data_IF_668298067681
#
_entry.id   IF_668298067681
#
_cell.length_a   1.000
_cell.length_b   1.000
_cell.length_c   1.000
_cell.angle_alpha   90.00
_cell.angle_beta   90.00
_cell.angle_gamma   90.00
#
_symmetry.space_group_name_H-M   'P 1'
#
loop_
_entity.id
_entity.type
_entity.pdbx_description
1 polymer ?
#
# COMPACT_ATOMS: atom_id res chain seq x y z
N UNK A 1 -8.04 -17.06 10.43
CA UNK A 1 -6.95 -16.99 9.90
C UNK A 1 -6.97 -16.16 8.47
N UNK A 2 -6.45 -15.00 9.11
CA UNK A 2 -6.29 -14.11 7.59
C UNK A 2 -5.29 -14.41 6.87
N UNK A 3 -5.49 -15.02 5.58
CA UNK A 3 -4.60 -15.37 4.36
C UNK A 3 -3.74 -13.99 4.19
N UNK A 4 -2.45 -14.41 4.12
CA UNK A 4 -1.46 -13.56 3.38
C UNK A 4 -1.22 -13.42 2.02
N UNK A 5 -2.81 -14.16 1.58
CA UNK A 5 -2.95 -14.11 0.06
C UNK A 5 -3.23 -12.63 -0.28
N UNK A 6 -3.14 -11.85 -1.24
CA UNK A 6 -3.41 -10.53 -1.91
C UNK A 6 -4.86 -10.61 -2.24
N UNK A 7 -5.79 -9.76 -1.64
CA UNK A 7 -7.23 -9.60 -2.46
C UNK A 7 -7.68 -9.77 -3.63
N UNK A 8 -8.59 -10.61 -3.92
CA UNK A 8 -8.65 -11.20 -4.97
C UNK A 8 -9.47 -9.39 -6.14
N UNK A 9 -9.62 -8.92 -5.34
CA UNK A 9 -10.34 -7.06 -6.13
C UNK A 9 -8.67 -6.62 -6.78
N UNK A 10 -7.93 -6.90 -6.54
CA UNK A 10 -6.48 -6.73 -7.31
C UNK A 10 -6.11 -7.27 -8.71
N UNK A 11 -6.86 -7.07 -9.38
CA UNK A 11 -6.97 -7.44 -11.18
C UNK A 11 -5.92 -6.64 -11.52
N UNK A 12 -5.72 -5.50 -11.65
CA UNK A 12 -4.74 -4.38 -12.40
C UNK A 12 -2.93 -5.70 -11.86
N UNK A 13 -2.48 -5.00 -13.06
CA UNK A 13 -1.03 -5.31 -13.27
C UNK A 13 -0.04 -4.50 -12.10
N UNK A 14 -0.59 -3.44 -11.93
CA UNK A 14 0.41 -2.57 -11.18
C UNK A 14 -0.99 -1.59 -10.13
N UNK A 15 -0.54 -0.76 -9.25
CA UNK A 15 -1.04 -0.20 -8.23
C UNK A 15 -0.42 0.52 -7.58
N UNK A 16 -0.78 2.01 -7.58
CA UNK A 16 -0.15 3.12 -6.12
C UNK A 16 -0.52 2.52 -5.17
N UNK A 17 1.25 2.80 -4.23
CA UNK A 17 0.65 1.80 -2.70
C UNK A 17 1.63 3.69 -2.40
N UNK A 18 1.47 4.30 -1.38
CA UNK A 18 1.65 5.32 -0.50
C UNK A 18 1.31 5.14 0.96
N UNK A 19 2.60 5.15 1.58
CA UNK A 19 2.81 5.06 3.12
C UNK A 19 1.91 6.76 3.59
N UNK A 20 0.88 6.79 4.54
CA UNK A 20 0.25 7.54 5.96
C UNK A 20 0.76 7.10 6.84
N UNK A 21 1.22 8.97 7.23
CA UNK A 21 0.92 9.15 8.59
C UNK A 21 0.08 9.46 9.50
N UNK A 22 0.75 9.00 11.09
CA UNK A 22 -0.87 9.35 12.46
C UNK A 22 -1.79 10.14 12.11
N UNK A 23 -1.40 11.33 11.14
CA UNK A 23 -1.98 12.46 11.23
C UNK A 23 -3.02 12.01 9.88
N UNK A 24 -3.38 10.76 9.34
CA UNK A 24 -4.08 10.51 8.02
C UNK A 24 -3.29 10.93 6.53
N UNK A 25 -2.39 12.16 6.50
CA UNK A 25 -1.65 12.68 5.59
C UNK A 25 -0.69 11.52 4.93
N UNK A 26 -0.39 11.63 3.53
CA UNK A 26 0.69 10.92 3.05
C UNK A 26 2.11 11.46 3.52
N UNK A 27 3.24 10.64 3.82
CA UNK A 27 4.27 10.81 4.15
C UNK A 27 5.38 10.71 2.94
N UNK A 28 5.38 11.94 2.26
CA UNK A 28 6.19 12.24 1.21
C UNK A 28 7.47 11.43 0.68
N UNK A 29 7.96 10.99 -0.48
CA UNK A 29 8.63 9.99 -0.70
C UNK A 29 8.50 8.22 -0.41
N UNK A 30 7.03 8.50 -0.21
CA UNK A 30 6.63 6.98 0.36
C UNK A 30 6.17 6.34 -1.04
N UNK A 31 5.10 6.65 -1.84
CA UNK A 31 4.60 6.79 -3.03
C UNK A 31 4.90 6.18 -4.40
N UNK A 32 4.32 5.20 -5.21
CA UNK A 32 4.70 4.49 -6.14
C UNK A 32 4.01 3.92 -6.50
N UNK A 33 4.23 3.73 -8.44
CA UNK A 33 3.84 2.29 -8.73
C UNK A 33 4.38 1.10 -8.59
N UNK A 34 3.76 0.15 -8.26
CA UNK A 34 4.23 -1.08 -7.75
C UNK A 34 3.57 -2.19 -8.39
N UNK A 35 3.94 -2.59 -9.43
CA UNK A 35 3.46 -4.38 -9.69
C UNK A 35 2.89 -4.90 -8.20
N UNK A 36 1.61 -5.49 -8.89
CA UNK A 36 0.68 -6.20 -7.92
C UNK A 36 1.30 -7.25 -6.68
N UNK A 37 2.08 -8.15 -7.68
CA UNK A 37 3.22 -8.96 -7.06
C UNK A 37 4.31 -8.63 -6.07
N UNK A 38 4.58 -7.38 -6.03
CA UNK A 38 5.46 -6.72 -5.22
C UNK A 38 4.85 -5.86 -4.18
N UNK A 39 3.39 -5.91 -3.47
CA UNK A 39 2.62 -4.52 -2.97
C UNK A 39 3.23 -5.30 -2.13
N UNK A 40 3.11 -6.61 -1.48
CA UNK A 40 3.59 -6.74 0.18
C UNK A 40 4.97 -6.29 0.37
N UNK A 41 5.80 -6.35 -0.41
CA UNK A 41 7.17 -6.58 -0.25
C UNK A 41 7.20 -4.96 0.06
N UNK A 42 7.19 -4.33 -0.63
CA UNK A 42 7.04 -2.63 -1.16
C UNK A 42 6.12 -2.18 0.37
N UNK A 43 5.43 -2.91 0.78
CA UNK A 43 4.30 -2.04 2.23
C UNK A 43 5.53 -2.95 3.37
N UNK A 44 6.34 -3.95 3.27
CA UNK A 44 7.43 -4.16 4.68
C UNK A 44 8.05 -3.37 4.41
N UNK A 45 8.73 -2.65 3.15
CA UNK A 45 10.01 -1.84 3.06
C UNK A 45 9.32 -0.34 3.82
N UNK A 46 8.02 0.04 3.42
CA UNK A 46 7.59 1.46 3.80
C UNK A 46 7.41 1.03 5.23
N UNK A 47 6.69 0.45 5.93
CA UNK A 47 7.00 0.07 7.33
C UNK A 47 8.49 -0.09 8.08
N UNK A 48 9.59 -0.11 7.48
CA UNK A 48 10.80 0.22 8.35
C UNK A 48 11.08 1.61 8.64
N UNK A 49 10.21 2.66 8.17
CA UNK A 49 9.69 3.96 8.66
C UNK A 49 8.75 4.40 9.37
N UNK A 50 9.18 5.07 10.70
CA UNK A 50 8.36 4.72 11.92
C UNK A 50 7.43 6.29 11.90
N UNK A 51 7.34 6.89 10.79
CA UNK A 51 6.72 8.09 10.75
C UNK A 51 5.21 7.23 9.73
N UNK A 52 5.61 6.00 9.06
CA UNK A 52 4.37 5.30 8.24
C UNK A 52 3.48 4.75 9.39
N UNK A 53 2.14 4.90 9.32
CA UNK A 53 1.28 4.19 10.49
C UNK A 53 0.84 2.94 9.52
N UNK A 54 0.36 3.16 8.55
CA UNK A 54 -0.51 2.57 7.82
C UNK A 54 0.08 2.53 6.03
N UNK A 55 -0.06 1.95 5.15
CA UNK A 55 -0.19 1.87 3.37
C UNK A 55 -1.44 2.03 3.03
N UNK A 56 -1.49 2.91 2.12
CA UNK A 56 -2.96 2.26 0.90
C UNK A 56 -2.49 2.20 0.04
N UNK A 57 -2.98 1.25 -0.61
CA UNK A 57 -3.34 0.48 -2.07
C UNK A 57 -4.42 1.22 -3.15
N UNK A 58 -3.78 2.27 -4.31
CA UNK A 58 -4.50 2.69 -5.15
C UNK A 58 -4.56 2.44 -6.51
N UNK A 59 -5.40 1.84 -7.12
CA UNK A 59 -5.56 2.21 -8.65
C UNK A 59 -4.96 3.21 -9.45
N UNK A 60 -3.84 2.36 -10.37
CA UNK A 60 -2.84 3.30 -10.64
C UNK A 60 -3.17 4.02 -11.73
N UNK A 61 -4.68 3.73 -12.66
CA UNK A 61 -5.18 4.33 -13.46
C UNK A 61 -6.03 6.14 -13.15
N UNK A 62 -6.64 5.41 -11.71
CA UNK A 62 -7.87 6.61 -11.66
C UNK A 62 -7.44 6.88 -9.55
N UNK A 63 -6.72 6.42 -9.56
CA UNK A 63 -5.95 6.93 -8.02
C UNK A 63 -7.30 6.40 -6.88
N UNK A 64 -8.04 5.90 -7.12
CA UNK A 64 -9.34 5.33 -6.38
C UNK A 64 -8.69 4.40 -5.19
N UNK A 65 -9.26 4.49 -4.15
CA UNK A 65 -8.88 3.64 -2.82
C UNK A 65 -9.24 1.83 -3.13
N UNK A 66 -8.18 1.42 -2.66
CA UNK A 66 -8.49 -0.32 -3.03
C UNK A 66 -9.01 -0.59 -1.88
N UNK A 67 -7.60 -1.03 -0.53
CA UNK A 67 -7.68 -1.15 0.61
C UNK A 67 -6.43 -0.70 1.29
N UNK A 68 -6.44 -1.07 2.24
CA UNK A 68 -5.30 -0.23 3.52
C UNK A 68 -4.96 -1.84 4.10
N UNK A 69 -3.40 -1.41 4.32
CA UNK A 69 -2.23 -2.24 4.82
C UNK A 69 -2.18 -1.89 6.01
N UNK A 70 -2.28 -2.34 7.13
CA UNK A 70 -1.74 -2.10 8.53
C UNK A 70 -0.49 -2.99 9.20
N UNK A 71 -0.40 -2.46 10.30
CA UNK A 71 0.94 -3.43 10.53
C UNK A 71 0.46 -4.56 11.71
N UNK A 72 1.17 -5.96 11.57
CA UNK A 72 0.60 -7.03 12.63
C UNK A 72 0.60 -6.50 13.79
#
# INVERSE_FOLDING_TARGET
>A
AESEALPEILESPDYIVRGYGRDDRIVYGSGGVIPTTAIAARAETLFERDEIAYVHVRSARNNCYQCRIERA
#
